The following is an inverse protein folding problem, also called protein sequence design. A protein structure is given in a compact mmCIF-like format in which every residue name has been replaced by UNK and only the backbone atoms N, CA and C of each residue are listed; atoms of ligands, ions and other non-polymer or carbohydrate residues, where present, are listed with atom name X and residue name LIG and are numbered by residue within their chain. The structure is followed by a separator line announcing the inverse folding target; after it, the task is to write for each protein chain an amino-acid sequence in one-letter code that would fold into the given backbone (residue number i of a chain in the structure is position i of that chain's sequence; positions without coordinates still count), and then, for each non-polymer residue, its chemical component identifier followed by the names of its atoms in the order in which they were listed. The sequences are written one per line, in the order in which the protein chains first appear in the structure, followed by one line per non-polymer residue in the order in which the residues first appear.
data_IF_947424801380
#
_entry.id   IF_947424801380
#
_cell.length_a   1.000
_cell.length_b   1.000
_cell.length_c   1.000
_cell.angle_alpha   90.00
_cell.angle_beta   90.00
_cell.angle_gamma   90.00
#
_symmetry.space_group_name_H-M   'P 1'
#
loop_
_entity.id
_entity.type
_entity.pdbx_description
1 polymer ?
#
# COMPACT_ATOMS: atom_id res chain seq x y z
N UNK A 1 21.27 10.48 25.17
CA UNK A 1 20.55 9.72 24.28
C UNK A 1 19.34 10.05 24.52
N UNK A 2 18.17 10.99 24.74
CA UNK A 2 16.86 10.45 24.59
C UNK A 2 16.22 10.02 23.17
N UNK A 3 15.70 8.64 23.50
CA UNK A 3 14.70 8.00 22.08
C UNK A 3 13.56 9.04 22.47
N UNK A 4 13.02 10.68 21.08
CA UNK A 4 12.04 10.76 21.52
C UNK A 4 10.79 9.42 21.07
N UNK A 5 10.30 9.22 21.74
CA UNK A 5 9.13 8.87 21.28
C UNK A 5 7.90 9.31 20.19
N UNK A 6 8.72 9.13 19.16
CA UNK A 6 7.49 9.42 18.35
C UNK A 6 5.86 8.25 17.90
N UNK A 7 4.98 9.24 18.65
CA UNK A 7 4.08 8.50 18.76
C UNK A 7 3.64 7.76 17.48
N UNK A 8 3.48 6.29 17.64
CA UNK A 8 3.63 4.86 17.31
C UNK A 8 2.16 5.69 15.98
N UNK A 9 2.85 5.70 14.57
CA UNK A 9 1.35 6.08 13.41
C UNK A 9 0.43 5.85 13.86
N UNK A 10 -0.96 7.04 13.38
CA UNK A 10 -2.18 6.60 13.50
C UNK A 10 -2.28 5.82 11.90
N UNK A 11 -2.96 4.80 11.88
CA UNK A 11 -3.49 3.91 10.96
C UNK A 11 -4.10 4.59 10.18
N UNK A 12 -5.59 4.95 11.18
CA UNK A 12 -6.34 5.42 10.08
C UNK A 12 -6.04 7.15 9.13
N UNK A 13 -5.40 8.12 10.35
CA UNK A 13 -4.99 8.96 9.43
C UNK A 13 -4.39 8.42 8.29
N UNK A 14 -3.26 7.71 7.84
CA UNK A 14 -2.79 7.37 6.71
C UNK A 14 -3.65 6.98 5.84
N UNK A 15 -4.45 6.04 6.92
CA UNK A 15 -6.08 5.43 5.39
C UNK A 15 -6.72 6.40 5.13
N UNK A 16 -7.01 7.93 5.59
CA UNK A 16 -7.55 8.92 5.16
C UNK A 16 -6.65 9.41 4.28
N UNK A 17 -5.46 9.26 4.18
CA UNK A 17 -4.27 9.82 3.11
C UNK A 17 -4.26 9.41 1.77
N UNK A 18 -4.41 7.84 1.76
CA UNK A 18 -4.87 6.91 0.73
C UNK A 18 -6.18 6.91 0.24
N UNK A 19 -7.09 7.35 0.69
CA UNK A 19 -8.25 7.80 0.10
C UNK A 19 -8.54 8.78 -0.41
N UNK A 20 -7.49 9.71 -0.32
CA UNK A 20 -7.43 11.07 -0.73
C UNK A 20 -6.59 11.43 -1.90
N UNK A 21 -5.85 10.25 -2.24
CA UNK A 21 -5.01 9.70 -3.42
C UNK A 21 -3.41 10.54 -2.79
N UNK A 22 -3.51 11.08 -2.11
CA UNK A 22 -2.38 11.47 -1.80
C UNK A 22 -0.54 10.50 -1.44
N UNK A 23 0.37 11.23 -1.68
CA UNK A 23 1.57 10.36 -1.52
C UNK A 23 1.74 10.05 -0.14
N UNK A 24 2.10 8.83 0.52
CA UNK A 24 2.76 8.08 2.10
C UNK A 24 4.59 9.09 1.43
N UNK A 25 4.25 8.95 2.96
CA UNK A 25 6.26 9.09 3.65
C UNK A 25 6.80 7.59 3.66
N UNK A 26 8.01 7.28 3.23
CA UNK A 26 8.81 6.12 4.15
C UNK A 26 8.20 5.93 5.57
N UNK A 27 8.09 6.35 6.51
CA UNK A 27 7.26 6.33 8.03
C UNK A 27 6.20 5.62 8.04
N UNK A 28 5.34 6.33 6.95
CA UNK A 28 3.76 5.99 6.76
C UNK A 28 3.71 4.82 6.26
N UNK A 29 4.43 4.30 5.27
CA UNK A 29 4.68 3.44 4.14
C UNK A 29 4.97 1.55 5.30
N UNK A 30 6.00 2.55 6.28
CA UNK A 30 6.67 1.01 7.42
C UNK A 30 5.65 0.86 8.42
N UNK A 31 4.49 1.80 8.71
CA UNK A 31 3.29 1.85 9.69
C UNK A 31 2.67 0.94 9.49
N UNK A 32 2.14 1.08 7.86
CA UNK A 32 1.33 0.21 6.97
C UNK A 32 1.55 -1.23 7.13
N UNK A 33 3.39 -1.42 6.84
CA UNK A 33 3.58 -3.04 6.96
C UNK A 33 3.78 -3.49 8.43
N UNK A 34 4.19 -2.78 9.29
CA UNK A 34 4.06 -3.08 10.78
C UNK A 34 2.95 -3.31 11.26
N UNK A 35 2.02 -2.28 11.13
CA UNK A 35 1.02 -2.24 12.66
C UNK A 35 -0.45 -2.20 12.14
N UNK A 36 -0.80 -2.47 10.87
CA UNK A 36 -2.20 -2.64 9.71
C UNK A 36 -2.62 -3.73 9.63
N UNK A 37 -3.86 -3.84 10.09
CA UNK A 37 -5.26 -4.57 9.95
C UNK A 37 -4.49 -5.56 8.32
N UNK A 38 -4.50 -6.70 8.03
CA UNK A 38 -4.59 -7.17 6.37
C UNK A 38 -6.03 -6.58 5.69
N UNK A 39 -7.42 -6.92 6.57
CA UNK A 39 -7.92 -6.29 5.53
C UNK A 39 -8.57 -4.70 5.22
N UNK A 40 -7.93 -3.95 6.42
CA UNK A 40 -7.69 -2.85 6.36
C UNK A 40 -7.03 -2.18 4.83
N UNK A 41 -5.56 -3.15 4.74
CA UNK A 41 -4.83 -3.11 4.14
C UNK A 41 -5.24 -3.73 3.00
N UNK A 42 -5.57 -4.83 2.87
CA UNK A 42 -6.51 -4.91 1.40
C UNK A 42 -7.59 -3.86 0.78
N UNK A 43 -8.19 -3.46 1.53
CA UNK A 43 -9.54 -2.55 1.55
C UNK A 43 -8.72 -0.89 0.57
N UNK A 44 -7.45 -0.61 1.04
CA UNK A 44 -7.04 0.75 0.44
C UNK A 44 -6.49 0.21 -0.66
N UNK A 45 -5.48 -1.38 -0.75
CA UNK A 45 -4.88 -1.22 -1.49
C UNK A 45 -5.70 -1.30 -2.89
N UNK A 46 -6.99 -1.82 -2.56
CA UNK A 46 -8.24 -2.15 -4.02
C UNK A 46 -8.68 -1.27 -4.11
N UNK A 47 -8.77 0.17 -3.56
CA UNK A 47 -9.36 1.51 -3.52
C UNK A 47 -8.53 1.96 -4.75
N UNK A 48 -7.11 2.05 -4.43
CA UNK A 48 -6.11 2.66 -5.37
C UNK A 48 -5.81 1.75 -6.43
N UNK A 49 -6.13 0.79 -6.75
CA UNK A 49 -5.95 0.03 -7.57
C UNK A 49 -6.90 0.27 -8.55
N UNK A 50 -8.24 0.42 -8.14
CA UNK A 50 -9.62 0.96 -8.75
C UNK A 50 -9.83 2.04 -9.04
N UNK A 51 -9.19 3.22 -8.60
CA UNK A 51 -8.81 4.30 -9.41
C UNK A 51 -8.01 4.56 -10.80
N UNK A 52 -7.15 3.65 -10.66
CA UNK A 52 -5.84 3.35 -11.62
C UNK A 52 -6.15 2.69 -12.34
N UNK A 53 -7.35 1.56 -12.31
CA UNK A 53 -7.43 0.54 -13.24
C UNK A 53 -8.80 0.62 -13.44
N UNK A 54 -10.00 0.78 -12.64
CA UNK A 54 -11.13 0.71 -12.64
C UNK A 54 -11.20 -0.72 -12.61
N UNK A 55 -12.48 -1.54 -13.19
CA UNK A 55 -12.18 -2.90 -13.08
C UNK A 55 -11.46 -3.30 -14.05
N UNK A 56 -10.72 -3.27 -15.06
CA UNK A 56 -9.87 -4.21 -15.62
C UNK A 56 -8.77 -4.81 -14.57
N UNK A 57 -8.28 -6.13 -15.88
CA UNK A 57 -7.25 -6.95 -15.15
C UNK A 57 -6.51 -7.48 -16.39
N UNK A 58 -4.89 -7.06 -16.29
CA UNK A 58 -4.33 -7.47 -17.50
C UNK A 58 -3.83 -7.98 -17.54
N UNK A 59 -3.56 -9.30 -18.75
CA UNK A 59 -2.38 -10.19 -18.53
C UNK A 59 -1.36 -10.43 -19.26
N UNK A 60 -0.32 -10.89 -19.29
CA UNK A 60 0.52 -11.16 -20.57
C UNK A 60 0.83 -12.42 -20.82
N UNK A 61 1.01 -13.04 -22.28
CA UNK A 61 1.07 -13.92 -22.86
C UNK A 61 2.54 -14.26 -23.23
N UNK A 62 3.70 -14.81 -22.68
CA UNK A 62 4.75 -14.68 -22.62
C UNK A 62 5.47 -16.77 -22.74
N UNK A 63 6.32 -16.56 -24.14
CA UNK A 63 6.89 -17.49 -24.06
C UNK A 63 8.12 -17.58 -23.55
N UNK A 64 8.77 -18.45 -23.15
CA UNK A 64 10.37 -18.55 -22.66
C UNK A 64 10.66 -19.86 -23.10
N UNK A 65 11.87 -19.36 -24.29
CA UNK A 65 12.33 -20.47 -25.14
C UNK A 65 13.45 -20.70 -24.20
N UNK A 66 13.96 -22.38 -24.12
CA UNK A 66 14.84 -22.72 -23.32
C UNK A 66 15.83 -23.68 -24.29
N UNK A 67 16.37 -22.96 -24.40
CA UNK A 67 17.40 -24.27 -25.77
C UNK A 67 18.73 -24.73 -24.70
N UNK A 68 19.15 -25.89 -25.10
CA UNK A 68 20.34 -26.91 -24.51
C UNK A 68 21.20 -27.23 -25.82
#
# INVERSE_FOLDING_TARGET
MKASANPSPDINRIADRVRAGERLSFDEGLALYTDCDVHLLGELANHVREQKNGRKAYYNINRHINYS
#
